data_IF_697200634117
#
_entry.id   IF_697200634117
#
_cell.length_a   1.000
_cell.length_b   1.000
_cell.length_c   1.000
_cell.angle_alpha   90.00
_cell.angle_beta   90.00
_cell.angle_gamma   90.00
#
_symmetry.space_group_name_H-M   'P 1'
#
loop_
_entity.id
_entity.type
_entity.pdbx_description
1 polymer ?
#
# COMPACT_ATOMS: atom_id res chain seq x y z
N UNK A 1 -12.83 -2.15 -18.60
CA UNK A 1 -12.92 -1.42 -17.48
C UNK A 1 -12.76 -3.03 -16.05
N UNK A 2 -11.89 -3.32 -14.81
CA UNK A 2 -12.07 -4.04 -14.21
C UNK A 2 -12.42 -3.10 -13.44
N UNK A 3 -13.02 -2.88 -12.27
CA UNK A 3 -12.80 -2.15 -11.14
C UNK A 3 -12.61 -3.05 -10.05
N UNK A 4 -13.39 -4.15 -9.85
CA UNK A 4 -12.88 -5.21 -8.31
C UNK A 4 -11.84 -6.33 -8.92
N UNK A 5 -10.54 -6.04 -8.00
CA UNK A 5 -9.57 -6.93 -8.13
C UNK A 5 -9.28 -7.29 -6.45
N UNK A 6 -8.63 -8.33 -6.17
CA UNK A 6 -8.46 -8.84 -4.69
C UNK A 6 -7.14 -9.84 -5.09
N UNK A 7 -6.42 -9.22 -3.91
CA UNK A 7 -4.94 -9.38 -4.05
C UNK A 7 -4.43 -9.89 -2.53
N UNK A 8 -3.25 -10.45 -2.51
CA UNK A 8 -2.63 -10.59 -0.90
C UNK A 8 -1.36 -10.72 -1.07
N UNK A 9 -0.65 -9.98 -0.16
CA UNK A 9 0.58 -9.10 0.11
C UNK A 9 1.16 -9.60 0.96
N UNK A 10 2.56 -9.93 0.71
CA UNK A 10 3.34 -10.32 2.22
C UNK A 10 4.19 -8.81 2.20
N UNK A 11 4.29 -7.93 3.26
CA UNK A 11 5.37 -7.40 3.20
C UNK A 11 6.58 -7.91 4.65
N UNK A 12 7.76 -6.87 4.19
CA UNK A 12 8.72 -6.58 5.50
C UNK A 12 9.14 -5.56 5.56
N UNK A 13 9.20 -4.43 7.02
CA UNK A 13 9.57 -3.46 7.55
C UNK A 13 11.14 -2.91 8.10
N UNK A 14 11.44 -2.34 7.33
CA UNK A 14 12.88 -2.16 7.36
C UNK A 14 12.77 -0.68 8.18
N UNK A 15 13.76 -0.41 9.33
CA UNK A 15 14.05 1.16 10.07
C UNK A 15 12.74 1.37 10.64
N UNK A 16 11.39 0.85 11.04
CA UNK A 16 11.00 0.83 11.89
C UNK A 16 10.87 -0.35 13.25
N UNK A 17 10.69 0.39 14.80
CA UNK A 17 10.89 -0.17 15.67
C UNK A 17 9.51 -0.82 16.65
N UNK A 18 8.33 -0.64 15.80
CA UNK A 18 6.90 -1.91 16.32
C UNK A 18 7.11 -3.44 15.36
N UNK A 19 6.14 -3.98 16.31
CA UNK A 19 5.88 -5.15 15.66
C UNK A 19 4.72 -5.08 14.63
N UNK A 20 5.00 -4.84 13.23
CA UNK A 20 3.85 -4.86 12.01
C UNK A 20 3.43 -6.20 11.48
N UNK A 21 2.07 -6.19 11.42
CA UNK A 21 1.64 -7.33 10.54
C UNK A 21 1.91 -7.46 9.32
N UNK A 22 2.81 -8.64 8.52
CA UNK A 22 3.08 -8.66 7.33
C UNK A 22 2.42 -9.57 6.33
N UNK A 23 1.04 -9.75 6.26
CA UNK A 23 0.56 -9.98 5.65
C UNK A 23 -1.00 -9.26 5.21
N UNK A 24 -1.26 -8.88 4.13
CA UNK A 24 -2.20 -7.77 3.66
C UNK A 24 -3.17 -7.91 2.15
N UNK A 25 -3.91 -8.94 3.28
CA UNK A 25 -5.18 -8.73 1.97
C UNK A 25 -5.94 -7.51 1.64
N UNK A 26 -5.95 -7.41 0.09
CA UNK A 26 -6.29 -6.17 -0.38
C UNK A 26 -7.35 -6.27 -1.45
N UNK A 27 -8.54 -5.85 -1.47
CA UNK A 27 -9.24 -5.31 -2.63
C UNK A 27 -9.23 -3.76 -3.16
N UNK A 28 -9.23 -3.49 -4.63
CA UNK A 28 -8.62 -2.74 -5.34
C UNK A 28 -9.88 -2.44 -6.61
N UNK A 29 -10.37 -1.56 -7.05
CA UNK A 29 -10.50 -0.90 -8.11
C UNK A 29 -9.75 0.16 -8.84
N UNK A 30 -9.38 0.13 -9.77
CA UNK A 30 -8.67 1.03 -10.75
C UNK A 30 -9.79 0.87 -12.12
N UNK A 31 -10.15 2.86 -12.65
CA UNK A 31 -11.00 3.20 -13.36
C UNK A 31 -9.84 4.30 -14.32
N UNK A 32 -9.30 3.80 -15.27
CA UNK A 32 -8.61 4.95 -16.13
C UNK A 32 -7.24 4.51 -15.20
N UNK A 33 -6.62 5.86 -14.56
CA UNK A 33 -5.77 5.70 -13.95
C UNK A 33 -5.73 6.21 -12.40
N UNK A 34 -7.13 6.10 -11.79
CA UNK A 34 -7.37 6.51 -11.08
C UNK A 34 -7.67 4.92 -10.15
N UNK A 35 -7.20 5.14 -8.50
CA UNK A 35 -7.17 3.87 -7.75
C UNK A 35 -7.79 4.30 -6.35
N UNK A 36 -8.65 2.90 -6.32
CA UNK A 36 -9.29 3.29 -4.85
C UNK A 36 -9.47 2.30 -4.07
N UNK A 37 -9.40 1.94 -2.63
CA UNK A 37 -9.76 0.63 -2.24
C UNK A 37 -9.37 0.17 -0.83
N UNK A 38 -9.20 -0.80 -0.11
CA UNK A 38 -9.27 -0.96 1.02
C UNK A 38 -8.10 -2.80 1.37
N UNK A 39 -7.19 -2.67 2.44
CA UNK A 39 -6.21 -3.20 2.63
C UNK A 39 -5.93 -3.70 4.59
N UNK A 40 -5.65 -4.73 4.29
CA UNK A 40 -5.39 -5.14 6.01
C UNK A 40 -4.30 -4.12 6.52
N UNK A 41 -3.72 -3.50 6.82
CA UNK A 41 -2.57 -3.03 7.31
C UNK A 41 -1.75 -3.45 8.21
N UNK A 42 -0.45 -3.29 8.00
CA UNK A 42 0.66 -3.52 8.58
C UNK A 42 0.12 -3.43 10.49
N UNK A 43 -0.73 -2.39 10.54
CA UNK A 43 -1.23 -1.85 11.94
C UNK A 43 -2.19 -2.89 12.51
N UNK A 44 -3.05 -4.02 11.60
CA UNK A 44 -3.85 -4.77 11.82
C UNK A 44 -5.37 -4.28 11.82
N UNK A 45 -4.97 -2.84 10.82
CA UNK A 45 -6.87 -2.27 11.07
C UNK A 45 -6.84 -2.22 9.01
N UNK A 46 -8.16 -2.10 9.13
CA UNK A 46 -8.62 -1.85 7.42
C UNK A 46 -8.18 -0.52 7.49
N UNK A 47 -7.70 -0.17 6.03
CA UNK A 47 -7.20 1.29 5.91
C UNK A 47 -7.14 1.01 4.24
N UNK A 48 -8.28 2.47 4.15
CA UNK A 48 -9.00 2.67 2.54
C UNK A 48 -7.95 4.02 1.96
N UNK A 49 -7.94 3.97 0.78
CA UNK A 49 -6.76 4.49 -0.23
C UNK A 49 -7.85 5.14 -1.73
N UNK A 50 -7.36 6.48 -1.71
CA UNK A 50 -7.54 7.08 -2.95
C UNK A 50 -6.36 7.30 -3.67
N UNK A 51 -5.85 7.44 -5.06
CA UNK A 51 -5.33 7.73 -5.99
C UNK A 51 -4.80 7.83 -7.31
N UNK A 52 -4.22 8.28 -7.47
CA UNK A 52 -3.36 8.15 -9.07
C UNK A 52 -2.19 6.75 -9.03
N UNK A 53 -2.43 6.11 -10.54
CA UNK A 53 -1.24 5.21 -10.74
C UNK A 53 -0.77 5.78 -12.41
N UNK A 54 0.28 5.74 -12.49
CA UNK A 54 1.40 6.26 -13.84
C UNK A 54 2.26 5.64 -13.60
N UNK A 55 2.94 4.99 -14.98
CA UNK A 55 3.63 4.61 -15.68
C UNK A 55 5.11 4.83 -15.80
N UNK A 56 6.13 4.69 -14.57
CA UNK A 56 7.60 5.27 -15.32
C UNK A 56 8.62 4.39 -15.27
N UNK A 57 8.95 4.12 -16.68
CA UNK A 57 9.93 2.98 -17.76
C UNK A 57 8.85 1.66 -17.35
N UNK A 58 10.12 0.42 -16.27
CA UNK A 58 9.00 -0.71 -16.09
C UNK A 58 8.40 -0.56 -15.13
N UNK A 59 8.23 0.41 -14.23
CA UNK A 59 7.76 0.54 -13.24
C UNK A 59 6.49 1.38 -12.92
N UNK A 60 5.36 0.98 -11.92
CA UNK A 60 4.13 1.71 -11.81
C UNK A 60 4.26 2.50 -10.47
N UNK A 61 3.87 3.53 -10.48
CA UNK A 61 4.00 4.60 -9.61
C UNK A 61 2.80 4.93 -8.99
N UNK A 62 2.29 4.34 -7.75
CA UNK A 62 1.32 4.60 -7.10
C UNK A 62 1.63 5.62 -6.04
N UNK A 63 0.07 7.01 -6.44
CA UNK A 63 0.30 7.68 -4.93
C UNK A 63 -1.28 8.47 -4.93
N UNK A 64 -1.47 9.13 -3.67
CA UNK A 64 -2.63 9.29 -3.51
C UNK A 64 -2.88 9.75 -1.70
N UNK A 65 -3.64 9.58 -1.04
CA UNK A 65 -4.33 9.25 0.37
C UNK A 65 -4.69 8.15 1.03
N UNK A 66 -4.29 8.14 2.37
CA UNK A 66 -4.36 6.11 3.05
C UNK A 66 -4.88 6.74 3.94
N UNK A 67 -6.12 5.99 4.97
CA UNK A 67 -6.08 6.41 5.76
C UNK A 67 -6.03 5.07 7.20
N UNK A 68 -6.33 5.55 8.12
CA UNK A 68 -6.39 4.07 9.18
C UNK A 68 -5.35 3.75 9.70
N UNK A 69 -4.51 5.18 9.85
CA UNK A 69 -2.83 4.89 10.68
C UNK A 69 -3.25 5.31 11.99
N UNK A 70 -2.71 4.97 12.84
CA UNK A 70 -2.37 5.75 14.27
C UNK A 70 -1.45 6.69 14.07
N UNK A 71 -1.73 8.02 14.61
CA UNK A 71 -1.41 8.96 14.81
C UNK A 71 -1.27 10.14 13.44
N UNK A 72 -2.10 9.45 12.70
CA UNK A 72 -2.69 10.22 11.29
C UNK A 72 -4.04 9.94 10.99
N UNK A 73 -4.87 10.90 10.25
CA UNK A 73 -6.28 10.66 10.35
C UNK A 73 -5.94 10.11 8.49
N UNK A 74 -5.33 10.52 7.81
CA UNK A 74 -4.65 10.81 6.53
C UNK A 74 -3.24 10.90 6.10
N UNK A 75 -2.83 10.07 5.52
CA UNK A 75 -1.49 10.07 5.02
C UNK A 75 -1.29 9.86 3.63
N UNK A 76 0.09 10.19 3.16
CA UNK A 76 0.25 10.14 1.95
C UNK A 76 0.44 8.52 1.90
N UNK A 77 -0.10 8.10 0.44
CA UNK A 77 0.40 7.14 -0.24
C UNK A 77 1.62 7.34 -1.40
N UNK A 78 2.75 6.50 -1.51
CA UNK A 78 3.74 6.34 -2.56
C UNK A 78 3.93 4.63 -2.21
N UNK A 79 3.77 4.01 -3.56
CA UNK A 79 3.87 3.19 -3.79
C UNK A 79 4.54 2.33 -5.25
N UNK A 80 5.83 2.22 -5.25
CA UNK A 80 6.65 2.00 -6.38
C UNK A 80 6.65 0.63 -6.83
N UNK A 81 5.94 -0.43 -7.85
CA UNK A 81 5.28 -1.82 -8.07
C UNK A 81 5.94 -2.13 -9.26
N UNK A 82 6.56 -3.20 -9.44
CA UNK A 82 6.74 -4.01 -10.89
C UNK A 82 6.70 -5.39 -10.57
N UNK A 83 5.64 -5.89 -11.02
CA UNK A 83 5.82 -7.45 -11.57
C UNK A 83 5.42 -7.99 -10.32
N UNK A 84 4.68 -7.47 -9.08
CA UNK A 84 4.01 -7.70 -7.93
C UNK A 84 5.23 -7.64 -6.83
N UNK A 85 6.34 -7.05 -7.06
CA UNK A 85 7.25 -6.41 -6.27
C UNK A 85 6.79 -4.78 -6.06
N UNK A 86 6.75 -4.87 -4.67
CA UNK A 86 7.08 -3.10 -4.45
C UNK A 86 7.36 -2.83 -3.46
N UNK A 87 7.87 -1.46 -3.11
CA UNK A 87 8.40 -0.74 -2.00
C UNK A 87 7.57 0.85 -1.86
N UNK A 88 7.39 0.79 -0.54
CA UNK A 88 6.41 2.02 -0.03
C UNK A 88 7.10 2.34 1.44
N UNK A 89 7.34 3.85 1.33
CA UNK A 89 8.04 4.68 2.57
C UNK A 89 7.27 4.16 3.40
N UNK A 90 7.77 4.21 4.71
CA UNK A 90 6.45 4.06 6.30
C UNK A 90 7.01 4.98 7.22
N UNK A 91 6.11 5.25 7.87
CA UNK A 91 6.29 6.18 9.11
C UNK A 91 5.35 5.40 10.62
N UNK A 92 6.52 6.02 11.60
CA UNK A 92 5.95 5.85 12.85
C UNK A 92 5.10 6.60 13.55
N UNK A 93 4.96 6.73 14.72
CA UNK A 93 3.92 8.26 15.64
C UNK A 93 5.29 8.87 16.01
N UNK A 94 6.59 7.82 16.35
CA UNK A 94 7.66 8.65 17.20
C UNK A 94 8.50 8.79 15.92
N UNK A 95 8.37 9.33 15.27
CA UNK A 95 9.37 10.06 14.10
C UNK A 95 10.14 8.84 13.70
N UNK A 96 9.87 7.82 13.38
CA UNK A 96 10.70 6.83 12.82
C UNK A 96 9.98 6.67 11.29
N UNK A 97 11.07 6.60 10.38
CA UNK A 97 10.66 6.58 9.03
C UNK A 97 11.47 5.25 8.26
N UNK A 98 11.28 4.10 7.67
CA UNK A 98 11.60 3.00 6.84
C UNK A 98 11.46 3.24 5.90
N UNK A 99 11.46 1.44 4.96
CA UNK A 99 10.47 1.08 4.16
C UNK A 99 9.80 -0.50 4.34
N UNK A 100 8.94 -0.57 3.29
CA UNK A 100 8.07 -1.06 3.18
C UNK A 100 8.46 -1.99 2.06
N UNK A 101 8.72 -3.34 2.09
CA UNK A 101 9.34 -3.98 0.58
C UNK A 101 8.23 -4.88 0.86
N UNK A 102 7.45 -5.97 -0.57
CA UNK A 102 6.62 -6.69 -0.51
C UNK A 102 6.52 -7.63 -1.55
N UNK A 103 5.88 -8.19 -1.25
CA UNK A 103 5.21 -9.05 -2.96
C UNK A 103 3.71 -8.82 -2.99
N UNK A 104 2.79 -8.59 -4.18
CA UNK A 104 1.61 -8.90 -3.79
C UNK A 104 1.36 -9.67 -4.99
N UNK A 105 0.23 -10.69 -4.66
CA UNK A 105 -0.20 -11.68 -5.78
C UNK A 105 -1.92 -11.23 -5.58
N UNK A 106 -2.12 -11.24 -6.98
CA UNK A 106 -3.51 -11.38 -7.77
C UNK A 106 -4.11 -12.67 -7.59
N UNK A 107 -5.17 -13.16 -6.66
CA UNK A 107 -5.64 -13.57 -6.15
C UNK A 107 -7.46 -13.79 -7.36
N UNK A 108 -7.70 -12.51 -7.68
CA UNK A 108 -8.96 -12.79 -8.64
C UNK A 108 -9.26 -11.12 -9.40
#
# INVERSE_FOLDING_TARGET
MNCLAFFFAFSMHIGLEGNYNNVHPHARCTIDNYIGGAYYSSEEKISSYIGKTTRISEFNLEYGLVTGYSGMEVAPLIRLEKDGFFIAPSYETKGNMGFTIGLEFKLY
#
